data_IF_457092352500
#
_entry.id   IF_457092352500
#
_cell.length_a   1.000
_cell.length_b   1.000
_cell.length_c   1.000
_cell.angle_alpha   90.00
_cell.angle_beta   90.00
_cell.angle_gamma   90.00
#
_symmetry.space_group_name_H-M   'P 1'
#
loop_
_entity.id
_entity.type
_entity.pdbx_description
1 polymer ?
#
# COMPACT_ATOMS: atom_id res chain seq x y z
N UNK A 1 34.32 -18.67 9.82
CA UNK A 1 33.63 -17.98 9.03
C UNK A 1 33.32 -17.35 9.63
N UNK A 2 32.83 -15.82 9.03
CA UNK A 2 32.45 -14.72 9.83
C UNK A 2 30.61 -14.62 9.28
N UNK A 3 29.56 -15.25 10.26
CA UNK A 3 27.85 -14.71 9.45
C UNK A 3 28.15 -13.39 9.30
N UNK A 4 27.46 -13.21 7.74
CA UNK A 4 26.88 -12.40 7.18
C UNK A 4 25.67 -12.70 7.46
N UNK A 5 24.96 -11.21 8.78
CA UNK A 5 23.66 -10.95 8.92
C UNK A 5 22.98 -10.85 7.48
N UNK A 6 21.73 -10.99 7.53
CA UNK A 6 21.18 -11.29 6.33
C UNK A 6 21.18 -9.65 6.49
N UNK A 7 20.72 -8.68 5.83
CA UNK A 7 20.27 -6.98 5.97
C UNK A 7 19.08 -7.07 6.55
N UNK A 8 18.68 -6.16 7.62
CA UNK A 8 18.10 -6.15 8.42
C UNK A 8 16.88 -5.41 7.47
N UNK A 9 15.69 -6.08 7.42
CA UNK A 9 14.44 -5.42 6.45
C UNK A 9 14.08 -4.34 7.53
N UNK A 10 13.93 -3.03 6.98
CA UNK A 10 13.93 -1.88 7.26
C UNK A 10 12.53 -1.89 7.61
N UNK A 11 12.29 -1.07 8.94
CA UNK A 11 10.94 -0.78 9.25
C UNK A 11 10.02 -0.36 8.02
N UNK A 12 8.75 -0.72 8.14
CA UNK A 12 7.56 0.11 7.49
C UNK A 12 8.07 1.88 6.92
N UNK A 13 8.27 2.38 7.78
CA UNK A 13 8.15 3.71 8.24
C UNK A 13 9.72 3.77 7.33
N UNK A 14 10.64 3.56 7.59
CA UNK A 14 11.77 3.93 6.64
C UNK A 14 11.64 3.44 5.68
N UNK A 15 11.13 2.09 5.53
CA UNK A 15 11.11 1.95 3.61
C UNK A 15 9.93 2.94 2.97
N UNK A 16 8.80 3.25 3.62
CA UNK A 16 8.20 3.93 3.60
C UNK A 16 8.40 5.98 2.97
N UNK A 17 9.55 6.08 3.89
CA UNK A 17 9.99 7.55 3.17
C UNK A 17 11.35 7.20 2.70
N UNK A 18 11.87 6.11 2.21
CA UNK A 18 12.53 5.57 1.15
C UNK A 18 11.77 6.12 -0.07
N UNK A 19 10.81 5.23 -0.48
CA UNK A 19 10.10 5.05 -1.20
C UNK A 19 9.57 6.51 -1.90
N UNK A 20 8.79 7.30 -0.79
CA UNK A 20 8.70 8.48 -0.85
C UNK A 20 9.97 9.48 -1.82
N UNK A 21 10.98 9.38 -1.08
CA UNK A 21 12.39 9.84 -1.46
C UNK A 21 12.54 10.11 -2.85
N UNK A 22 12.46 8.82 -3.70
CA UNK A 22 12.50 8.63 -5.44
C UNK A 22 11.57 9.08 -5.88
N UNK A 23 10.10 9.89 -5.41
CA UNK A 23 9.18 9.95 -6.36
C UNK A 23 9.33 12.05 -6.69
N UNK A 24 8.81 12.35 -7.58
CA UNK A 24 8.79 13.61 -7.37
C UNK A 24 7.76 14.09 -6.66
N UNK A 25 8.15 15.58 -6.25
CA UNK A 25 7.12 16.27 -5.12
C UNK A 25 5.12 16.04 -5.57
N UNK A 26 5.25 16.07 -6.72
CA UNK A 26 3.73 16.26 -7.18
C UNK A 26 3.14 14.88 -6.93
N UNK A 27 4.07 13.55 -7.41
CA UNK A 27 3.56 11.92 -6.59
C UNK A 27 3.58 11.99 -5.46
N UNK A 28 4.47 12.39 -4.53
CA UNK A 28 4.20 11.89 -2.97
C UNK A 28 2.91 11.59 -2.46
N UNK A 29 2.35 13.00 -2.77
CA UNK A 29 0.88 12.88 -2.35
C UNK A 29 -0.09 11.91 -2.78
N UNK A 30 -0.01 11.18 -3.98
CA UNK A 30 -0.60 10.05 -4.58
C UNK A 30 -0.46 8.92 -3.75
N UNK A 31 1.04 8.77 -3.69
CA UNK A 31 1.95 7.47 -3.00
C UNK A 31 1.54 7.63 -1.74
N UNK A 32 1.63 8.65 -0.96
CA UNK A 32 0.72 8.92 0.83
C UNK A 32 -0.91 8.00 0.86
N UNK A 33 -1.42 8.75 -0.16
CA UNK A 33 -2.76 7.73 -0.63
C UNK A 33 -3.01 6.56 -0.72
N UNK A 34 -2.03 6.28 -1.25
CA UNK A 34 -1.95 4.61 -2.00
C UNK A 34 -1.72 3.93 -0.19
N UNK A 35 -0.68 4.72 0.39
CA UNK A 35 -0.06 3.57 1.32
C UNK A 35 -1.19 3.23 2.27
N UNK A 36 -1.75 4.77 2.88
CA UNK A 36 -2.40 4.78 3.67
C UNK A 36 -4.14 3.78 3.44
N UNK A 37 -4.41 3.76 1.95
CA UNK A 37 -4.99 2.86 1.83
C UNK A 37 -4.93 1.27 2.12
N UNK A 38 -3.67 1.00 1.99
CA UNK A 38 -2.63 -0.49 1.90
C UNK A 38 -3.06 -0.55 3.83
N UNK A 39 -2.12 0.31 4.46
CA UNK A 39 -2.88 0.37 5.88
C UNK A 39 -4.32 0.42 6.95
N UNK A 40 -5.05 0.82 5.98
CA UNK A 40 -6.74 0.66 6.40
C UNK A 40 -7.09 -1.06 6.46
N UNK A 41 -7.21 -1.59 5.05
CA UNK A 41 -7.61 -2.73 4.11
C UNK A 41 -6.64 -3.76 5.06
N UNK A 42 -4.87 -3.68 5.52
CA UNK A 42 -4.47 -4.25 6.57
C UNK A 42 -5.24 -4.22 8.13
N UNK A 43 -5.47 -3.35 8.70
CA UNK A 43 -5.81 -2.68 10.04
C UNK A 43 -7.69 -3.40 10.10
N UNK A 44 -8.11 -3.03 8.57
CA UNK A 44 -9.84 -4.13 8.84
C UNK A 44 -9.38 -5.51 8.99
N UNK A 45 -8.60 -5.96 7.78
CA UNK A 45 -8.36 -7.86 7.74
C UNK A 45 -8.16 -8.20 9.41
N UNK A 46 -7.07 -7.26 9.86
CA UNK A 46 -6.53 -7.91 11.36
C UNK A 46 -8.05 -7.56 12.36
N UNK A 47 -8.27 -6.75 12.24
CA UNK A 47 -9.38 -6.46 13.36
C UNK A 47 -10.75 -7.69 13.16
N UNK A 48 -11.34 -7.88 11.64
CA UNK A 48 -11.45 -9.03 10.96
C UNK A 48 -11.53 -10.36 11.77
N UNK A 49 -10.44 -10.53 11.35
CA UNK A 49 -9.77 -11.90 11.95
C UNK A 49 -9.53 -11.73 13.91
N UNK A 50 -9.69 -10.79 14.50
CA UNK A 50 -9.25 -10.74 15.87
C UNK A 50 -10.78 -11.01 16.49
N UNK A 51 -12.17 -10.21 15.77
CA UNK A 51 -13.33 -10.36 16.06
C UNK A 51 -14.62 -11.78 15.15
N UNK A 52 -13.25 -12.53 15.10
CA UNK A 52 -14.17 -13.80 14.19
C UNK A 52 -15.16 -13.35 13.48
N UNK A 53 -14.94 -12.03 12.43
CA UNK A 53 -16.17 -11.48 11.89
C UNK A 53 -15.52 -11.68 10.07
N UNK A 54 -16.25 -12.51 8.88
CA UNK A 54 -15.90 -12.49 7.71
C UNK A 54 -15.61 -13.09 7.57
N UNK A 55 -14.89 -13.50 6.24
CA UNK A 55 -14.49 -14.61 5.35
C UNK A 55 -12.57 -13.98 5.47
N UNK A 56 -11.29 -14.90 5.89
CA UNK A 56 -10.05 -14.68 6.30
C UNK A 56 -9.88 -14.37 4.47
N UNK A 57 -9.13 -13.55 4.05
CA UNK A 57 -8.65 -12.91 3.18
C UNK A 57 -7.59 -13.62 2.84
N UNK A 58 -6.85 -14.28 1.46
CA UNK A 58 -5.57 -14.31 1.69
C UNK A 58 -4.88 -13.09 0.79
N UNK A 59 -3.86 -13.20 1.06
CA UNK A 59 -2.71 -11.91 0.54
C UNK A 59 -3.33 -11.69 -0.94
N UNK A 60 -3.13 -12.37 -1.39
CA UNK A 60 -3.88 -11.85 -2.97
C UNK A 60 -5.00 -10.85 -2.80
N UNK A 61 -6.38 -12.34 -2.80
CA UNK A 61 -7.38 -11.23 -2.55
C UNK A 61 -7.48 -9.69 -1.94
N UNK A 62 -6.73 -9.70 -0.64
CA UNK A 62 -6.42 -8.00 -0.14
C UNK A 62 -5.81 -8.13 -1.26
N UNK A 63 -4.80 -7.73 -1.69
CA UNK A 63 -4.50 -6.56 -3.20
C UNK A 63 -5.32 -6.62 -4.13
N UNK A 64 -6.25 -7.79 -4.54
CA UNK A 64 -6.79 -7.41 -5.38
C UNK A 64 -8.75 -6.57 -5.03
N UNK A 65 -8.39 -6.47 -3.71
CA UNK A 65 -9.41 -5.50 -2.89
C UNK A 65 -8.79 -4.08 -2.72
N UNK A 66 -7.53 -4.00 -2.42
CA UNK A 66 -7.22 -2.91 -2.58
C UNK A 66 -6.99 -2.26 -3.52
N UNK A 67 -6.50 -2.47 -4.61
CA UNK A 67 -6.57 -2.52 -6.39
C UNK A 67 -7.99 -1.73 -6.52
N UNK A 68 -9.24 -2.71 -6.34
CA UNK A 68 -10.57 -1.93 -6.24
C UNK A 68 -11.06 -0.89 -5.92
N UNK A 69 -10.28 -0.98 -4.20
CA UNK A 69 -10.76 0.63 -3.78
C UNK A 69 -10.04 1.38 -5.04
N UNK A 70 -8.69 1.08 -4.86
CA UNK A 70 -7.99 2.38 -5.76
C UNK A 70 -8.59 3.23 -7.04
N UNK A 71 -8.99 2.20 -7.76
CA UNK A 71 -10.11 2.81 -8.80
C UNK A 71 -11.04 2.59 -8.63
N UNK A 72 -11.85 2.77 -7.93
CA UNK A 72 -13.58 3.48 -7.49
C UNK A 72 -12.77 4.69 -6.80
N UNK A 73 -11.46 4.43 -5.79
CA UNK A 73 -11.32 6.19 -5.37
C UNK A 73 -11.06 7.24 -6.77
N UNK A 74 -10.25 6.49 -7.58
CA UNK A 74 -10.09 7.20 -8.54
C UNK A 74 -11.18 7.91 -9.65
N UNK A 75 -12.72 7.11 -10.03
CA UNK A 75 -13.67 7.43 -10.43
C UNK A 75 -14.55 8.21 -9.83
N UNK A 76 -14.04 8.21 -8.36
CA UNK A 76 -14.47 9.21 -7.57
C UNK A 76 -13.83 10.46 -7.48
N UNK A 77 -12.56 10.49 -8.46
CA UNK A 77 -11.99 12.35 -7.93
C UNK A 77 -10.89 11.75 -7.74
N UNK A 78 -10.48 11.12 -6.73
CA UNK A 78 -9.10 10.82 -6.41
C UNK A 78 -8.24 11.27 -7.71
N UNK A 79 -8.02 12.33 -8.17
CA UNK A 79 -7.13 12.56 -9.51
C UNK A 79 -5.35 12.13 -9.20
N UNK A 80 -5.03 12.59 -8.08
CA UNK A 80 -3.79 12.83 -7.99
C UNK A 80 -3.05 10.84 -7.91
N UNK A 81 -4.02 10.00 -7.43
CA UNK A 81 -3.89 8.08 -7.00
C UNK A 81 -4.00 8.11 -8.95
N UNK A 82 -4.64 8.45 -9.50
CA UNK A 82 -4.41 7.89 -10.75
C UNK A 82 -3.57 8.49 -11.79
N UNK A 83 -2.61 9.24 -11.46
CA UNK A 83 -1.34 9.81 -11.66
C UNK A 83 -0.58 8.99 -11.62
N UNK A 84 -0.25 7.82 -10.22
CA UNK A 84 0.45 6.96 -10.27
C UNK A 84 0.33 5.82 -10.68
N UNK A 85 -0.95 5.89 -10.97
CA UNK A 85 -1.55 3.95 -11.30
C UNK A 85 -1.44 3.88 -13.04
N UNK A 86 -1.42 5.37 -13.78
CA UNK A 86 -1.29 4.95 -15.04
C UNK A 86 -0.20 5.54 -15.62
N UNK A 87 0.85 6.11 -14.46
CA UNK A 87 1.96 6.26 -15.11
C UNK A 87 2.65 5.14 -15.35
N UNK A 88 2.62 3.67 -13.92
CA UNK A 88 3.41 2.70 -14.27
C UNK A 88 2.84 1.65 -15.33
N UNK A 89 1.96 2.18 -16.59
CA UNK A 89 1.50 1.40 -17.60
C UNK A 89 1.86 1.89 -18.98
N UNK A 90 3.30 2.29 -18.85
CA UNK A 90 3.94 2.93 -19.99
C UNK A 90 5.59 2.30 -20.05
#
# INVERSE_FOLDING_TARGET
MPIVLPPAIPSVDVWWEHLRSLLPENKRKALDTLFMLIVWNLWLERNARILGEGEKMTSAQLTAKIEQQALEWIGAGAKDLGSLLFAASL
#
